data_IF_291910296770
#
_entry.id   IF_291910296770
#
_cell.length_a   1.000
_cell.length_b   1.000
_cell.length_c   1.000
_cell.angle_alpha   90.00
_cell.angle_beta   90.00
_cell.angle_gamma   90.00
#
_symmetry.space_group_name_H-M   'P 1'
#
loop_
_entity.id
_entity.type
_entity.pdbx_description
1 polymer ?
#
# COMPACT_ATOMS: atom_id res chain seq x y z
N UNK A 1 -9.50 -15.52 -23.66
CA UNK A 1 -9.17 -14.81 -22.95
C UNK A 1 -9.34 -15.75 -21.36
N UNK A 2 -10.73 -15.86 -21.03
CA UNK A 2 -10.57 -16.72 -19.59
C UNK A 2 -9.72 -17.72 -19.41
N UNK A 3 -9.08 -18.36 -20.35
CA UNK A 3 -8.25 -19.74 -20.37
C UNK A 3 -6.92 -19.62 -20.28
N UNK A 4 -6.41 -18.08 -20.11
CA UNK A 4 -4.86 -17.35 -20.15
C UNK A 4 -4.99 -16.35 -18.43
N UNK A 5 -6.04 -16.48 -18.32
CA UNK A 5 -6.45 -15.72 -16.96
C UNK A 5 -6.59 -16.86 -15.94
N UNK A 6 -7.10 -17.96 -16.15
CA UNK A 6 -6.88 -19.18 -15.31
C UNK A 6 -5.76 -19.64 -15.23
N UNK A 7 -4.69 -19.81 -16.28
CA UNK A 7 -3.65 -20.48 -16.34
C UNK A 7 -2.71 -19.48 -15.62
N UNK A 8 -3.10 -17.93 -15.42
CA UNK A 8 -2.15 -17.03 -14.53
C UNK A 8 -2.31 -17.55 -13.42
N UNK A 9 -3.90 -17.72 -12.68
CA UNK A 9 -4.18 -17.85 -11.55
C UNK A 9 -3.30 -18.99 -10.92
N UNK A 10 -3.02 -20.01 -11.72
CA UNK A 10 -2.83 -21.76 -11.19
C UNK A 10 -1.68 -21.55 -11.50
N UNK A 11 -0.69 -20.52 -12.46
CA UNK A 11 0.58 -20.59 -11.94
C UNK A 11 1.27 -19.82 -10.74
N UNK A 12 0.68 -18.85 -10.42
CA UNK A 12 0.70 -17.86 -8.88
C UNK A 12 0.39 -18.77 -8.10
N UNK A 13 -0.56 -19.43 -7.90
CA UNK A 13 -0.71 -20.19 -6.94
C UNK A 13 -0.06 -21.52 -6.31
N UNK A 14 0.55 -21.71 -7.20
CA UNK A 14 1.85 -22.89 -7.82
C UNK A 14 3.10 -22.63 -7.31
N UNK A 15 3.51 -20.71 -7.94
CA UNK A 15 4.45 -20.10 -7.26
C UNK A 15 4.69 -19.68 -5.88
N UNK A 16 3.61 -19.35 -5.15
CA UNK A 16 2.75 -19.04 -3.80
C UNK A 16 3.79 -20.62 -2.83
N UNK A 17 3.08 -21.44 -3.44
CA UNK A 17 4.24 -22.78 -2.45
C UNK A 17 5.02 -23.15 -2.92
N UNK A 18 5.78 -22.71 -3.94
CA UNK A 18 7.30 -22.60 -4.48
C UNK A 18 7.93 -21.47 -3.70
N UNK A 19 7.83 -20.83 -3.28
CA UNK A 19 8.32 -19.63 -2.76
C UNK A 19 8.28 -19.61 -1.30
N UNK A 20 6.93 -20.25 -1.13
CA UNK A 20 7.28 -20.40 0.73
C UNK A 20 7.44 -21.41 0.69
N UNK A 21 8.41 -22.76 0.35
CA UNK A 21 8.86 -23.87 0.64
C UNK A 21 10.34 -23.26 0.15
N UNK A 22 10.83 -22.15 -0.15
CA UNK A 22 12.11 -21.59 -0.88
C UNK A 22 12.77 -20.92 0.26
N UNK A 23 11.26 -19.91 1.26
CA UNK A 23 11.74 -19.04 2.04
C UNK A 23 11.97 -17.58 1.44
N UNK A 24 11.37 -17.88 0.49
CA UNK A 24 11.35 -16.84 -0.52
C UNK A 24 10.25 -15.38 -0.13
N UNK A 25 9.02 -15.81 0.32
CA UNK A 25 7.76 -15.21 0.25
C UNK A 25 7.90 -14.44 1.43
N UNK A 26 7.89 -12.72 0.60
CA UNK A 26 8.08 -11.62 2.01
C UNK A 26 6.81 -10.70 1.49
N UNK A 27 6.27 -10.07 2.40
CA UNK A 27 5.40 -9.03 2.04
C UNK A 27 5.99 -7.64 1.08
N UNK A 28 7.35 -7.48 0.93
CA UNK A 28 7.36 -6.67 -0.07
C UNK A 28 8.01 -7.47 -1.46
N UNK A 29 7.93 -8.76 -1.54
CA UNK A 29 8.72 -9.30 -2.70
C UNK A 29 7.67 -8.84 -3.74
N UNK A 30 8.26 -8.77 -5.12
CA UNK A 30 7.42 -8.28 -6.41
C UNK A 30 6.56 -9.22 -6.34
N UNK A 31 6.69 -10.71 -6.32
CA UNK A 31 5.37 -11.71 -6.40
C UNK A 31 4.50 -11.08 -5.14
N UNK A 32 4.35 -11.18 -4.32
CA UNK A 32 3.14 -10.71 -3.35
C UNK A 32 2.43 -9.06 -4.01
N UNK A 33 3.52 -8.03 -4.41
CA UNK A 33 2.91 -7.13 -4.45
C UNK A 33 2.06 -6.43 -5.71
N UNK A 34 2.80 -7.13 -7.21
CA UNK A 34 2.26 -7.05 -8.48
C UNK A 34 1.60 -8.04 -8.83
N UNK A 35 2.53 -9.73 -8.94
CA UNK A 35 1.65 -10.72 -9.68
C UNK A 35 0.33 -11.47 -8.75
N UNK A 36 0.71 -11.51 -7.35
CA UNK A 36 -0.58 -11.87 -6.60
C UNK A 36 -1.71 -11.28 -5.92
N UNK A 37 -1.02 -9.70 -6.22
CA UNK A 37 -1.88 -8.81 -6.03
C UNK A 37 -2.78 -8.57 -7.57
N UNK A 38 -2.25 -9.10 -8.66
CA UNK A 38 -3.31 -8.68 -9.69
C UNK A 38 -4.17 -9.56 -9.60
N UNK A 39 -3.89 -11.22 -9.42
CA UNK A 39 -5.08 -11.85 -9.51
C UNK A 39 -6.40 -11.16 -8.06
N UNK A 40 -5.66 -10.48 -7.21
CA UNK A 40 -7.14 -10.74 -6.23
C UNK A 40 -7.99 -9.57 -6.36
N UNK A 41 -7.15 -8.29 -7.05
CA UNK A 41 -7.87 -7.32 -7.28
C UNK A 41 -8.15 -6.92 -8.75
N UNK A 42 -7.97 -7.87 -9.83
CA UNK A 42 -8.18 -7.41 -10.85
C UNK A 42 -8.59 -8.95 -11.96
N UNK A 43 -7.75 -10.24 -11.74
CA UNK A 43 -8.54 -11.52 -12.50
C UNK A 43 -9.84 -12.12 -11.50
N UNK A 44 -9.46 -11.86 -10.00
CA UNK A 44 -10.59 -12.35 -9.49
C UNK A 44 -12.19 -11.62 -10.12
N UNK A 45 -12.30 -10.39 -9.67
CA UNK A 45 -13.12 -9.99 -9.89
C UNK A 45 -13.75 -9.71 -11.35
N UNK A 46 -12.85 -9.87 -12.12
CA UNK A 46 -13.21 -10.04 -13.69
C UNK A 46 -13.79 -11.16 -13.96
N UNK A 47 -13.36 -12.57 -13.60
CA UNK A 47 -13.67 -13.30 -14.27
C UNK A 47 -15.07 -13.79 -13.63
N UNK A 48 -15.79 -13.03 -12.46
CA UNK A 48 -17.23 -13.08 -11.64
C UNK A 48 -17.90 -12.25 -12.13
N UNK A 49 -17.22 -11.20 -13.13
CA UNK A 49 -18.51 -9.97 -13.63
C UNK A 49 -18.35 -10.41 -15.09
N UNK A 50 -17.68 -10.89 -15.68
CA UNK A 50 -17.29 -11.75 -17.36
C UNK A 50 -19.34 -12.44 -17.73
N UNK A 51 -19.00 -12.22 -18.90
CA UNK A 51 -19.31 -11.01 -19.84
C UNK A 51 -19.81 -9.94 -19.30
N UNK A 52 -20.49 -9.29 -18.38
CA UNK A 52 -20.79 -7.68 -18.40
C UNK A 52 -19.52 -6.94 -17.99
N UNK A 53 -18.58 -6.66 -18.96
CA UNK A 53 -17.55 -5.90 -18.39
C UNK A 53 -17.42 -5.31 -19.70
N UNK A 54 -16.83 -3.85 -19.44
CA UNK A 54 -16.65 -2.64 -20.45
C UNK A 54 -15.61 -3.28 -21.66
N UNK A 55 -15.53 -3.22 -22.49
CA UNK A 55 -14.28 -3.54 -23.67
C UNK A 55 -13.11 -3.04 -23.43
N UNK A 56 -12.72 -1.80 -22.72
CA UNK A 56 -11.71 -1.43 -22.44
C UNK A 56 -10.82 -1.94 -20.91
N UNK A 57 -11.62 -2.29 -20.19
CA UNK A 57 -11.62 -2.90 -18.80
C UNK A 57 -10.57 -4.82 -19.04
N UNK A 58 -11.60 -4.83 -20.42
CA UNK A 58 -10.80 -6.52 -21.06
C UNK A 58 -9.58 -6.06 -21.44
N UNK A 59 -9.52 -5.02 -22.26
CA UNK A 59 -8.29 -4.89 -23.31
C UNK A 59 -6.99 -4.75 -21.98
N UNK A 60 -7.58 -4.04 -20.80
CA UNK A 60 -6.39 -3.43 -19.93
C UNK A 60 -6.28 -5.14 -18.83
N UNK A 61 -7.24 -5.86 -18.56
CA UNK A 61 -6.70 -6.89 -17.88
C UNK A 61 -5.83 -7.82 -18.45
N UNK A 62 -6.39 -7.99 -19.92
CA UNK A 62 -5.79 -9.26 -20.89
C UNK A 62 -4.10 -8.48 -20.69
N UNK A 63 -4.20 -6.95 -21.43
CA UNK A 63 -3.14 -6.96 -22.03
C UNK A 63 -2.01 -6.81 -20.47
N UNK A 64 -1.94 -6.98 -19.28
CA UNK A 64 -1.33 -6.47 -18.44
C UNK A 64 -1.27 -8.17 -17.74
N UNK A 65 -2.17 -9.07 -17.94
CA UNK A 65 -2.22 -10.31 -17.98
C UNK A 65 -0.50 -11.01 -18.69
N UNK A 66 -0.59 -10.45 -20.36
CA UNK A 66 0.43 -11.05 -21.01
C UNK A 66 1.74 -10.44 -20.53
N UNK A 67 1.89 -8.97 -20.26
CA UNK A 67 3.21 -8.56 -19.72
C UNK A 67 3.18 -8.85 -17.96
N UNK A 68 2.84 -9.24 -17.36
CA UNK A 68 3.06 -9.45 -15.88
C UNK A 68 3.52 -11.23 -16.05
N UNK A 69 3.08 -11.93 -17.30
CA UNK A 69 3.15 -13.44 -17.54
C UNK A 69 4.97 -13.69 -17.85
N UNK A 70 5.37 -11.72 -19.09
CA UNK A 70 6.43 -11.96 -19.41
C UNK A 70 7.62 -11.53 -18.08
N UNK A 71 6.86 -10.31 -17.26
CA UNK A 71 8.15 -10.13 -16.48
C UNK A 71 8.07 -11.13 -15.53
N UNK A 72 7.05 -11.85 -15.00
CA UNK A 72 7.51 -13.31 -14.13
C UNK A 72 8.62 -14.30 -14.54
N UNK A 73 8.30 -14.20 -15.98
CA UNK A 73 9.16 -15.38 -16.70
C UNK A 73 10.93 -14.64 -16.70
N UNK A 74 10.93 -13.46 -16.86
CA UNK A 74 12.05 -13.01 -17.04
C UNK A 74 12.75 -13.18 -15.80
N UNK A 75 12.28 -12.17 -14.55
CA UNK A 75 12.56 -12.35 -13.37
C UNK A 75 12.31 -13.08 -12.45
N UNK A 76 11.71 -14.68 -13.36
CA UNK A 76 11.60 -15.76 -11.95
C UNK A 76 12.82 -16.07 -10.89
N UNK A 77 14.23 -16.15 -11.55
CA UNK A 77 15.29 -16.26 -10.77
C UNK A 77 15.70 -15.02 -9.31
N UNK A 78 15.09 -13.80 -9.84
CA UNK A 78 15.67 -13.05 -9.16
C UNK A 78 14.02 -13.26 -7.53
N UNK A 79 13.36 -13.67 -7.85
CA UNK A 79 12.40 -14.13 -6.84
C UNK A 79 12.55 -15.37 -6.35
N UNK A 80 13.39 -16.18 -6.47
CA UNK A 80 14.24 -17.41 -5.52
C UNK A 80 15.28 -17.01 -4.85
N UNK A 81 15.74 -15.60 -4.75
CA UNK A 81 16.72 -14.83 -4.03
C UNK A 81 16.40 -14.97 -2.48
N UNK A 82 16.96 -15.60 -1.65
CA UNK A 82 16.45 -15.21 -0.29
C UNK A 82 17.27 -13.56 0.30
N UNK A 83 16.66 -12.62 0.66
CA UNK A 83 17.08 -11.25 1.16
C UNK A 83 17.38 -11.48 2.52
N UNK A 84 18.75 -10.97 2.92
CA UNK A 84 19.42 -10.96 4.23
C UNK A 84 19.45 -9.15 4.42
N UNK A 85 19.45 -8.74 5.26
CA UNK A 85 20.05 -7.18 5.81
C UNK A 85 20.80 -7.48 7.01
N UNK A 86 21.72 -7.61 7.07
CA UNK A 86 22.67 -7.22 8.51
C UNK A 86 22.52 -5.75 9.03
N UNK A 87 22.58 -5.19 9.66
CA UNK A 87 23.13 -4.04 10.24
C UNK A 87 24.53 -3.68 11.29
N UNK A 88 25.29 -2.81 10.07
CA UNK A 88 27.15 -2.87 10.94
C UNK A 88 26.86 -2.45 12.45
N UNK A 89 27.87 -2.49 12.83
CA UNK A 89 28.24 -2.67 14.49
C UNK A 89 28.53 -1.37 14.23
N UNK A 90 29.02 -0.51 13.91
CA UNK A 90 29.41 1.05 13.82
C UNK A 90 27.97 1.72 13.93
N UNK A 91 27.16 1.12 13.68
CA UNK A 91 25.54 1.93 13.02
C UNK A 91 25.32 2.04 14.57
N UNK A 92 25.54 1.48 15.70
CA UNK A 92 24.99 1.53 16.94
C UNK A 92 25.43 2.75 17.40
N UNK A 93 26.65 3.34 17.08
CA UNK A 93 26.89 4.86 17.68
C UNK A 93 26.22 5.89 17.04
N UNK A 94 24.96 5.84 16.11
CA UNK A 94 24.09 6.67 15.84
C UNK A 94 22.79 6.29 16.58
N UNK A 95 22.85 5.76 17.43
CA UNK A 95 21.45 5.22 18.14
C UNK A 95 21.13 6.57 18.69
N UNK A 96 21.30 6.84 19.54
CA UNK A 96 20.86 8.23 20.16
C UNK A 96 20.74 9.06 19.56
N UNK A 97 21.70 9.28 17.76
CA UNK A 97 21.16 10.38 17.29
C UNK A 97 19.50 9.42 16.93
N UNK A 98 19.28 8.55 16.48
CA UNK A 98 18.22 8.24 15.95
C UNK A 98 17.08 8.58 17.05
N UNK A 99 16.83 8.11 18.22
CA UNK A 99 16.28 8.39 19.14
C UNK A 99 15.93 9.61 19.25
N UNK A 100 16.59 10.86 19.02
CA UNK A 100 16.10 12.02 18.98
C UNK A 100 15.27 12.05 17.53
N UNK A 101 15.80 11.95 16.83
CA UNK A 101 14.62 11.91 15.00
C UNK A 101 13.33 11.20 14.86
N UNK A 102 13.55 10.21 16.17
CA UNK A 102 12.33 9.90 16.30
C UNK A 102 11.30 10.65 17.06
N UNK A 103 12.29 10.93 18.50
CA UNK A 103 11.31 12.22 19.36
C UNK A 103 10.58 13.35 18.31
N UNK A 104 11.74 13.88 17.52
CA UNK A 104 11.36 15.15 17.09
C UNK A 104 10.36 14.68 15.73
N UNK A 105 10.16 13.39 14.98
CA UNK A 105 8.69 13.53 14.16
C UNK A 105 7.49 13.04 14.94
N UNK A 106 7.57 12.20 16.18
CA UNK A 106 6.65 11.96 16.59
C UNK A 106 5.88 13.32 17.21
N UNK A 107 6.66 14.09 17.92
CA UNK A 107 6.17 15.74 17.95
C UNK A 107 5.69 16.70 17.04
N UNK A 108 6.27 16.47 16.03
CA UNK A 108 5.46 16.57 14.53
C UNK A 108 4.09 16.05 14.18
N UNK A 109 3.88 14.52 14.23
CA UNK A 109 3.32 13.96 13.85
C UNK A 109 2.06 14.43 15.01
N UNK A 110 2.54 14.71 16.13
CA UNK A 110 1.51 15.12 17.48
C UNK A 110 1.10 16.13 17.15
N UNK A 111 1.66 17.36 17.22
CA UNK A 111 1.46 18.95 16.73
C UNK A 111 0.14 18.48 15.61
N UNK A 112 0.60 17.99 14.37
CA UNK A 112 -0.49 17.61 13.09
C UNK A 112 -1.39 17.31 13.57
N UNK A 113 -1.42 16.36 14.49
CA UNK A 113 -3.09 15.29 14.89
C UNK A 113 -3.91 16.49 15.90
N UNK A 114 -3.31 17.34 16.68
CA UNK A 114 -4.08 18.34 17.37
C UNK A 114 -4.45 19.74 16.65
N UNK A 115 -3.21 19.92 15.87
CA UNK A 115 -3.73 21.29 14.86
C UNK A 115 -5.06 20.50 13.84
N UNK A 116 -4.95 19.66 13.13
CA UNK A 116 -6.60 19.43 12.26
C UNK A 116 -7.33 18.74 13.43
N UNK A 117 -7.48 18.71 14.34
CA UNK A 117 -8.02 18.19 15.14
C UNK A 117 -8.73 16.61 15.16
N UNK A 118 -7.93 15.99 14.50
CA UNK A 118 -7.74 14.41 14.27
C UNK A 118 -7.65 13.78 15.47
N UNK A 119 -6.34 14.42 16.64
CA UNK A 119 -6.36 13.51 17.79
C UNK A 119 -7.47 13.48 18.40
N UNK A 120 -7.92 14.70 18.62
CA UNK A 120 -9.12 15.53 19.84
C UNK A 120 -10.35 15.19 19.93
N UNK A 121 -10.88 14.76 18.41
CA UNK A 121 -12.18 14.05 18.21
C UNK A 121 -12.10 12.75 18.08
N UNK A 122 -10.88 11.74 17.57
CA UNK A 122 -11.15 10.36 17.87
C UNK A 122 -10.79 10.00 19.32
N UNK A 123 -10.27 10.95 19.50
CA UNK A 123 -10.04 10.19 21.60
C UNK A 123 -11.63 10.62 22.21
N UNK A 124 -12.29 11.05 21.84
CA UNK A 124 -13.55 11.38 21.83
C UNK A 124 -14.46 10.69 21.48
N UNK A 125 -14.36 9.85 20.49
CA UNK A 125 -15.36 8.64 19.89
C UNK A 125 -16.03 9.94 19.01
N UNK A 126 -15.34 10.88 18.81
CA UNK A 126 -16.20 11.60 17.50
C UNK A 126 -15.94 10.92 15.70
N UNK A 127 -16.86 11.26 14.61
CA UNK A 127 -16.68 10.98 13.66
C UNK A 127 -15.40 12.16 13.02
N UNK A 128 -14.22 11.42 12.22
CA UNK A 128 -13.06 11.97 12.30
C UNK A 128 -12.72 12.17 10.56
N UNK A 129 -13.33 11.60 9.69
CA UNK A 129 -13.50 11.47 8.00
C UNK A 129 -13.18 12.88 7.63
N UNK A 130 -13.75 13.93 7.79
CA UNK A 130 -13.40 14.92 7.24
C UNK A 130 -12.16 15.87 7.52
N UNK A 131 -11.62 15.91 8.77
CA UNK A 131 -10.31 16.43 9.33
C UNK A 131 -9.44 15.63 9.26
N UNK A 132 -9.46 13.88 8.53
CA UNK A 132 -8.49 13.64 8.53
C UNK A 132 -8.32 14.00 7.10
N UNK A 133 -9.26 14.17 5.78
CA UNK A 133 -8.74 14.63 4.59
C UNK A 133 -8.19 16.09 4.60
N UNK A 134 -8.83 16.94 5.38
CA UNK A 134 -8.26 18.10 5.94
C UNK A 134 -6.70 17.88 6.46
N UNK A 135 -6.32 17.67 7.14
CA UNK A 135 -4.98 16.73 7.54
C UNK A 135 -3.97 16.17 6.78
N UNK A 136 -4.65 15.44 5.92
CA UNK A 136 -3.91 14.72 4.67
C UNK A 136 -3.40 16.33 3.64
N UNK A 137 -4.27 16.54 3.28
CA UNK A 137 -4.13 18.14 1.72
C UNK A 137 -3.55 19.33 2.86
N UNK A 138 -3.80 19.50 3.98
CA UNK A 138 -3.30 20.79 4.72
C UNK A 138 -1.92 20.74 5.20
N UNK A 139 -1.50 19.16 5.68
CA UNK A 139 -0.01 19.47 6.32
C UNK A 139 0.75 18.96 5.55
N UNK A 140 0.51 18.16 4.38
CA UNK A 140 1.62 17.89 3.34
C UNK A 140 2.86 16.81 4.19
N UNK A 141 4.15 17.79 4.33
CA UNK A 141 5.21 17.40 4.10
C UNK A 141 5.49 17.27 6.00
N UNK A 142 4.78 18.31 6.49
CA UNK A 142 4.55 17.95 8.18
C UNK A 142 4.14 16.57 8.81
N UNK A 143 3.52 16.12 7.67
CA UNK A 143 2.62 14.82 8.24
C UNK A 143 3.45 13.71 8.08
N UNK A 144 3.72 13.78 6.17
CA UNK A 144 4.22 12.57 5.78
C UNK A 144 5.62 12.37 5.43
N UNK A 145 6.78 13.13 6.01
CA UNK A 145 7.68 13.23 6.22
C UNK A 145 7.99 12.66 7.42
N UNK A 146 7.78 13.00 8.28
CA UNK A 146 7.78 12.28 9.66
C UNK A 146 7.12 10.94 9.76
N UNK A 147 6.28 10.65 9.43
CA UNK A 147 5.45 9.21 9.14
C UNK A 147 6.29 8.60 8.51
N UNK A 148 7.16 8.52 7.07
CA UNK A 148 7.75 8.18 6.61
C UNK A 148 9.14 7.60 7.55
N UNK A 149 10.09 8.63 7.72
CA UNK A 149 11.15 8.89 8.50
C UNK A 149 10.91 8.08 9.68
N UNK A 150 9.90 8.54 11.23
CA UNK A 150 9.81 6.90 11.83
C UNK A 150 9.83 6.05 11.12
N UNK A 151 9.17 4.92 10.11
CA UNK A 151 9.23 3.65 9.98
C UNK A 151 10.61 3.55 9.73
N UNK A 152 11.26 4.07 8.60
CA UNK A 152 13.06 4.19 8.57
C UNK A 152 13.68 3.72 9.62
N UNK A 153 13.91 5.08 10.61
CA UNK A 153 14.83 4.73 11.78
C UNK A 153 14.50 3.83 12.79
N UNK A 154 12.85 3.49 12.82
CA UNK A 154 12.11 2.57 13.70
C UNK A 154 12.98 0.66 13.17
N UNK A 155 13.01 0.48 12.05
CA UNK A 155 12.99 -0.62 10.90
C UNK A 155 14.54 -0.82 11.49
N UNK A 156 15.35 0.09 11.04
CA UNK A 156 16.94 0.23 11.60
C UNK A 156 17.02 -0.16 13.11
N UNK A 157 16.14 0.17 14.32
CA UNK A 157 16.66 -0.03 15.23
C UNK A 157 16.37 -1.50 15.71
N UNK A 158 15.11 -1.90 14.99
CA UNK A 158 14.56 -3.16 15.05
C UNK A 158 15.35 -4.34 14.25
N UNK A 159 16.19 -3.95 13.68
CA UNK A 159 16.85 -4.62 12.85
C UNK A 159 18.00 -5.02 13.32
N UNK A 160 18.78 -4.18 14.11
CA UNK A 160 19.97 -4.16 15.40
C UNK A 160 19.56 -5.23 16.24
N UNK A 161 18.57 -5.66 16.43
CA UNK A 161 18.29 -6.86 17.72
C UNK A 161 18.36 -8.00 17.28
N UNK A 162 18.51 -8.65 17.96
CA UNK A 162 18.32 -10.20 17.88
C UNK A 162 16.69 -10.81 17.67
N UNK A 163 16.47 -12.03 17.08
CA UNK A 163 15.30 -12.58 17.11
C UNK A 163 14.79 -12.38 18.50
N UNK A 164 15.60 -12.64 19.80
CA UNK A 164 15.22 -12.90 20.97
C UNK A 164 14.33 -11.63 21.86
N UNK A 165 14.26 -10.77 21.30
CA UNK A 165 13.48 -9.67 21.16
C UNK A 165 12.18 -9.14 20.55
N UNK A 166 11.65 -10.30 20.02
CA UNK A 166 10.43 -10.18 18.85
C UNK A 166 9.53 -9.70 19.76
N UNK A 167 9.31 -9.80 20.86
CA UNK A 167 8.03 -9.77 21.94
C UNK A 167 8.35 -8.02 22.10
N UNK A 168 8.97 -7.75 22.19
CA UNK A 168 9.55 -6.08 22.66
C UNK A 168 9.19 -5.53 21.46
N UNK A 169 10.07 -5.95 20.31
CA UNK A 169 9.80 -5.03 19.24
C UNK A 169 8.32 -5.30 18.59
N UNK A 170 7.59 -6.26 18.72
CA UNK A 170 5.95 -6.64 18.24
C UNK A 170 5.36 -5.23 19.43
N UNK A 171 5.77 -5.05 20.83
CA UNK A 171 4.82 -4.21 21.09
C UNK A 171 5.45 -2.67 21.16
N UNK A 172 6.46 -2.64 20.29
CA UNK A 172 6.43 -0.86 20.01
C UNK A 172 6.32 -0.92 18.77
N UNK A 173 5.98 -1.77 17.43
CA UNK A 173 5.52 -1.78 16.25
C UNK A 173 3.72 -1.71 16.44
N UNK A 174 2.97 -2.10 17.34
CA UNK A 174 1.84 -1.86 17.67
C UNK A 174 1.81 -0.42 18.39
N UNK A 175 2.23 -0.43 19.28
CA UNK A 175 2.64 1.29 19.86
C UNK A 175 2.59 2.49 18.54
N UNK A 176 3.90 1.82 17.82
CA UNK A 176 3.76 3.12 16.37
C UNK A 176 2.58 2.79 15.89
N UNK A 177 1.90 1.93 15.73
CA UNK A 177 1.00 1.54 14.47
C UNK A 177 -0.52 2.42 15.52
N UNK A 178 -0.50 2.43 16.50
CA UNK A 178 -2.01 2.80 16.84
C UNK A 178 -1.79 4.36 17.15
N UNK A 179 -0.34 5.29 17.64
CA UNK A 179 0.23 6.25 17.49
C UNK A 179 0.22 7.09 16.19
N UNK A 180 0.30 6.34 14.95
CA UNK A 180 -0.05 6.54 14.16
C UNK A 180 -1.55 6.94 13.38
N UNK A 181 -1.82 6.05 13.74
CA UNK A 181 -3.86 5.75 13.58
C UNK A 181 -4.14 6.95 14.02
N UNK A 182 -3.77 7.13 15.59
CA UNK A 182 -4.45 8.03 16.57
C UNK A 182 -3.76 9.81 16.04
N UNK A 183 -2.89 9.98 15.32
CA UNK A 183 -2.53 10.76 14.61
C UNK A 183 -3.17 11.33 13.53
N UNK A 184 -2.53 10.57 13.09
CA UNK A 184 -3.62 11.10 11.52
C UNK A 184 -5.13 10.30 11.09
N UNK A 185 -5.69 9.94 11.89
CA UNK A 185 -6.99 9.09 11.22
C UNK A 185 -7.18 8.29 10.04
N UNK A 186 -5.84 7.79 9.70
CA UNK A 186 -5.62 6.52 8.59
C UNK A 186 -5.35 5.75 9.26
N UNK A 187 -6.45 4.67 8.95
CA UNK A 187 -6.25 2.62 9.07
C UNK A 187 -4.50 2.13 8.20
N UNK A 188 -4.10 3.11 7.42
CA UNK A 188 -2.48 2.98 7.19
C UNK A 188 -1.91 2.85 8.30
N UNK A 189 -2.08 3.44 9.26
CA UNK A 189 -0.99 3.70 10.78
C UNK A 189 -0.77 2.39 10.94
N UNK A 190 -1.85 1.34 11.39
CA UNK A 190 -1.83 0.52 11.81
C UNK A 190 -1.38 -0.24 11.13
N UNK A 191 -1.35 -0.42 9.89
CA UNK A 191 -0.72 -1.04 9.05
C UNK A 191 1.16 -1.28 8.65
N UNK A 192 1.43 -0.25 8.79
CA UNK A 192 2.82 0.53 9.57
C UNK A 192 3.66 0.04 10.09
N UNK A 193 2.64 0.00 11.43
CA UNK A 193 3.27 -0.91 12.39
C UNK A 193 3.42 -2.46 12.13
N UNK A 194 2.06 -3.52 12.07
CA UNK A 194 2.51 -4.58 10.79
C UNK A 194 3.71 -5.21 10.44
N UNK A 195 3.94 -3.94 9.12
CA UNK A 195 5.30 -4.44 8.24
C UNK A 195 5.89 -3.82 8.96
N UNK A 196 6.26 -3.35 9.72
CA UNK A 196 7.64 -3.02 10.56
C UNK A 196 8.49 -4.26 11.09
N UNK A 197 6.91 -5.19 12.14
CA UNK A 197 7.14 -5.99 12.72
C UNK A 197 7.50 -7.35 11.74
N UNK A 198 6.74 -7.38 10.72
CA UNK A 198 6.46 -8.48 9.52
C UNK A 198 8.29 -8.43 8.81
N UNK A 199 8.74 -7.12 8.42
CA UNK A 199 9.91 -6.76 7.99
C UNK A 199 11.08 -7.36 8.94
N UNK A 200 11.05 -6.73 9.91
CA UNK A 200 12.01 -7.39 10.77
C UNK A 200 11.62 -8.98 11.49
N UNK A 201 10.68 -9.65 11.38
CA UNK A 201 10.39 -10.92 11.54
C UNK A 201 11.16 -12.08 9.68
N UNK A 202 11.16 -11.16 9.09
CA UNK A 202 11.14 -11.48 7.86
C UNK A 202 13.23 -11.71 7.54
N UNK A 203 13.72 -10.43 8.31
CA UNK A 203 15.03 -10.29 8.16
C UNK A 203 16.09 -11.11 9.17
N UNK A 204 15.30 -11.40 10.16
CA UNK A 204 15.41 -12.10 11.39
C UNK A 204 15.79 -13.62 11.75
N UNK A 205 14.26 -14.10 11.11
CA UNK A 205 14.20 -15.76 10.88
C UNK A 205 14.00 -16.00 9.95
N UNK A 206 12.69 -15.89 9.13
CA UNK A 206 12.58 -16.52 7.58
C UNK A 206 11.35 -15.90 6.74
N UNK A 207 10.95 -16.23 5.59
CA UNK A 207 10.12 -15.54 4.47
C UNK A 207 8.72 -16.42 5.39
N UNK A 208 7.91 -16.03 4.96
CA UNK A 208 6.23 -16.70 5.00
C UNK A 208 6.08 -18.15 4.54
N UNK A 209 5.62 -18.64 5.40
CA UNK A 209 4.75 -19.86 4.96
C UNK A 209 3.18 -19.26 4.30
N UNK A 210 2.70 -20.54 3.27
CA UNK A 210 1.46 -19.51 2.17
C UNK A 210 0.50 -19.82 3.53
N UNK A 211 0.51 -20.03 4.62
CA UNK A 211 -0.92 -20.25 5.18
C UNK A 211 -0.51 -19.17 6.25
N UNK A 212 0.76 -18.60 6.59
CA UNK A 212 0.73 -17.02 7.35
C UNK A 212 0.41 -16.71 6.52
N UNK A 213 0.70 -16.23 5.26
CA UNK A 213 0.50 -14.96 4.50
C UNK A 213 -0.88 -14.89 4.29
N UNK A 214 -1.94 -15.60 3.65
CA UNK A 214 -3.21 -16.04 3.54
C UNK A 214 -3.89 -15.42 4.87
N UNK A 215 -2.99 -16.14 6.42
CA UNK A 215 -3.49 -15.54 7.56
C UNK A 215 -3.78 -14.04 7.82
N UNK A 216 -2.22 -13.73 7.47
CA UNK A 216 -2.12 -11.91 7.19
C UNK A 216 -3.22 -11.25 5.95
N UNK A 217 -2.96 -11.54 5.34
CA UNK A 217 -4.01 -11.14 3.68
C UNK A 217 -5.73 -11.33 4.63
N UNK A 218 -6.08 -11.90 5.22
CA UNK A 218 -7.15 -12.42 5.70
C UNK A 218 -7.43 -11.14 7.03
N UNK A 219 -6.61 -10.67 7.65
CA UNK A 219 -6.43 -9.87 8.60
C UNK A 219 -6.58 -8.46 8.50
N UNK A 220 -5.89 -8.21 7.12
CA UNK A 220 -5.87 -7.05 6.46
C UNK A 220 -7.97 -6.19 6.29
N UNK A 221 -8.93 -7.10 6.10
CA UNK A 221 -10.09 -6.57 5.94
C UNK A 221 -10.34 -6.64 7.37
N UNK A 222 -10.41 -7.31 8.30
CA UNK A 222 -10.56 -7.42 9.62
C UNK A 222 -10.11 -5.80 10.44
N UNK A 223 -9.02 -6.23 10.45
CA UNK A 223 -8.51 -4.52 10.72
C UNK A 223 -8.68 -3.39 10.35
N UNK A 224 -9.27 -3.45 8.88
CA UNK A 224 -9.71 -2.34 8.44
C UNK A 224 -11.36 -1.67 8.95
N UNK A 225 -11.64 -3.07 8.50
CA UNK A 225 -13.63 -2.76 9.25
C UNK A 225 -13.25 -2.37 10.61
N UNK A 226 -12.47 -2.65 11.56
CA UNK A 226 -12.79 -2.15 13.17
C UNK A 226 -12.19 -0.85 13.06
N UNK A 227 -11.14 -0.52 12.36
CA UNK A 227 -11.02 1.03 12.55
C UNK A 227 -11.92 1.68 11.71
N UNK A 228 -12.05 1.11 10.81
CA UNK A 228 -13.49 2.05 9.91
C UNK A 228 -14.78 2.16 11.06
N UNK A 229 -15.18 0.77 11.90
CA UNK A 229 -15.86 1.53 12.80
C UNK A 229 -15.65 2.45 14.28
N UNK A 230 -13.88 2.47 14.58
CA UNK A 230 -13.35 3.11 15.13
C UNK A 230 -13.73 4.75 15.00
N UNK A 231 -13.16 5.19 14.16
CA UNK A 231 -13.39 6.15 13.04
C UNK A 231 -14.95 6.89 12.62
N UNK A 232 -16.05 5.88 12.42
CA UNK A 232 -17.09 6.60 12.19
C UNK A 232 -17.97 6.86 13.73
N UNK A 233 -17.63 6.71 14.56
CA UNK A 233 -17.77 6.98 16.27
C UNK A 233 -19.13 6.02 16.71
N UNK A 234 -19.41 4.87 15.42
CA UNK A 234 -20.32 3.66 16.01
C UNK A 234 -19.90 2.58 15.58
N UNK A 235 -19.56 1.61 17.22
CA UNK A 235 -18.92 0.67 17.45
C UNK A 235 -19.96 -0.40 16.98
N UNK A 236 -21.13 -0.11 16.60
CA UNK A 236 -22.32 -1.16 16.71
C UNK A 236 -22.15 -1.78 14.92
N UNK A 237 -21.44 -1.10 14.25
CA UNK A 237 -21.64 -0.82 12.62
C UNK A 237 -19.83 -1.81 12.68
N UNK A 238 -18.98 -1.98 13.56
CA UNK A 238 -17.69 -3.05 12.77
C UNK A 238 -18.05 -4.22 12.24
N UNK A 239 -18.96 -4.73 12.58
CA UNK A 239 -19.38 -6.13 12.18
C UNK A 239 -20.01 -6.09 10.52
N UNK A 240 -20.74 -5.61 10.18
CA UNK A 240 -21.33 -4.67 8.87
C UNK A 240 -19.82 -4.74 8.14
N UNK A 241 -18.82 -3.13 8.68
CA UNK A 241 -17.74 -3.00 8.64
C UNK A 241 -16.57 -4.05 8.03
N UNK A 242 -16.65 -5.05 8.65
CA UNK A 242 -15.82 -6.41 8.04
C UNK A 242 -15.85 -6.52 7.28
N UNK A 243 -17.59 -7.21 6.72
CA UNK A 243 -18.26 -7.99 6.16
C UNK A 243 -17.77 -7.14 4.81
N UNK A 244 -17.87 -5.59 4.65
CA UNK A 244 -17.81 -4.73 3.45
C UNK A 244 -16.47 -5.04 3.29
N UNK A 245 -15.29 -5.45 4.11
CA UNK A 245 -14.06 -5.31 3.38
C UNK A 245 -13.67 -6.56 3.20
N UNK A 246 -14.68 -7.73 3.39
CA UNK A 246 -14.14 -8.99 3.20
C UNK A 246 -14.64 -9.24 1.46
N UNK A 247 -15.42 -8.55 1.18
CA UNK A 247 -15.85 -8.13 -0.15
C UNK A 247 -15.67 -7.04 -1.31
N UNK A 248 -14.57 -6.55 -0.30
CA UNK A 248 -14.20 -5.20 -0.81
C UNK A 248 -13.66 -4.96 -2.41
N UNK A 249 -11.99 -5.96 -2.87
CA UNK A 249 -12.17 -6.27 -4.33
C UNK A 249 -13.27 -6.27 -5.32
N UNK A 250 -13.88 -6.97 -5.39
CA UNK A 250 -15.15 -7.25 -5.88
C UNK A 250 -16.14 -5.93 -5.86
N UNK A 251 -16.43 -5.20 -4.93
CA UNK A 251 -17.43 -4.09 -4.77
C UNK A 251 -16.39 -2.73 -4.79
N UNK A 252 -14.98 -2.71 -5.02
CA UNK A 252 -14.05 -1.84 -5.58
C UNK A 252 -14.45 -2.69 -6.98
N UNK A 253 -14.09 -3.40 -7.52
CA UNK A 253 -14.15 -3.44 -9.22
C UNK A 253 -15.70 -2.83 -10.03
N UNK A 254 -16.45 -3.42 -9.06
CA UNK A 254 -18.31 -3.23 -9.70
C UNK A 254 -18.33 -1.86 -9.49
N UNK A 255 -18.35 -0.97 -8.31
CA UNK A 255 -18.54 0.00 -8.27
C UNK A 255 -17.56 1.15 -8.53
N UNK A 256 -16.56 1.27 -8.62
CA UNK A 256 -15.56 1.95 -9.31
C UNK A 256 -15.03 1.49 -10.49
N UNK A 257 -14.35 0.28 -11.10
CA UNK A 257 -13.75 0.25 -11.77
C UNK A 257 -14.43 -0.02 -13.36
N UNK A 258 -15.51 -0.63 -13.17
CA UNK A 258 -16.86 -0.77 -14.43
C UNK A 258 -17.52 0.59 -14.46
N UNK A 259 -17.69 1.58 -13.45
CA UNK A 259 -18.40 3.17 -13.96
C UNK A 259 -17.44 3.93 -14.02
N UNK A 260 -16.15 3.69 -13.86
CA UNK A 260 -15.23 4.72 -14.10
C UNK A 260 -14.97 4.36 -15.76
N UNK A 261 -13.83 2.95 -16.19
CA UNK A 261 -13.88 2.89 -17.85
C UNK A 261 -14.95 2.77 -18.43
N UNK A 262 -16.46 2.48 -18.31
CA UNK A 262 -17.67 3.13 -19.00
C UNK A 262 -17.47 4.53 -19.24
N UNK A 263 -17.27 5.44 -18.09
CA UNK A 263 -17.19 7.19 -18.47
C UNK A 263 -15.87 7.73 -19.18
N UNK A 264 -15.03 7.12 -18.93
CA UNK A 264 -13.58 7.96 -19.41
C UNK A 264 -13.55 7.52 -21.40
N UNK A 265 -14.27 6.31 -21.53
CA UNK A 265 -13.77 5.63 -22.53
C UNK A 265 -13.04 5.75 -23.64
N UNK A 266 -12.53 6.36 -24.85
CA UNK A 266 -11.51 6.61 -25.32
C UNK A 266 -10.81 7.64 -25.08
N UNK A 267 -12.07 9.25 -24.97
CA UNK A 267 -11.34 10.04 -25.10
C UNK A 267 -11.43 11.30 -24.13
N UNK A 268 -11.86 10.70 -23.15
CA UNK A 268 -11.56 11.77 -21.79
C UNK A 268 -10.21 11.30 -20.82
N UNK A 269 -9.04 11.39 -21.41
CA UNK A 269 -7.88 10.86 -20.64
C UNK A 269 -7.52 11.94 -19.84
N UNK A 270 -6.87 11.05 -19.11
CA UNK A 270 -6.51 12.52 -18.00
C UNK A 270 -5.09 13.12 -18.21
N UNK A 271 -4.13 12.44 -18.82
CA UNK A 271 -2.48 13.32 -19.30
C UNK A 271 -1.47 12.81 -17.83
N UNK A 272 -1.86 11.53 -17.18
CA UNK A 272 -1.17 11.86 -15.55
C UNK A 272 -1.50 12.85 -14.82
N UNK A 273 -2.77 13.48 -14.90
CA UNK A 273 -2.67 14.80 -13.70
C UNK A 273 -2.91 13.78 -12.48
N UNK A 274 -3.58 12.49 -12.00
CA UNK A 274 -3.46 11.91 -11.12
C UNK A 274 -2.06 12.08 -10.54
N UNK A 275 -0.75 11.29 -11.26
CA UNK A 275 0.54 11.40 -10.55
C UNK A 275 1.14 12.85 -10.21
N UNK A 276 0.32 14.09 -11.12
CA UNK A 276 0.70 15.44 -10.40
C UNK A 276 0.29 15.94 -9.68
N UNK A 277 -0.82 15.20 -9.34
CA UNK A 277 -1.83 16.06 -7.64
C UNK A 277 -1.18 15.09 -6.71
N UNK A 278 -1.00 13.64 -7.13
CA UNK A 278 0.26 12.98 -5.93
C UNK A 278 1.46 13.65 -5.37
N UNK A 279 2.47 14.08 -6.36
CA UNK A 279 3.39 14.76 -6.15
C UNK A 279 3.31 16.13 -5.84
N UNK A 280 1.89 16.76 -5.45
CA UNK A 280 1.82 18.57 -5.28
C UNK A 280 1.82 18.11 -3.64
N UNK A 281 0.76 16.90 -3.33
CA UNK A 281 0.24 16.68 -2.63
C UNK A 281 0.94 16.90 -1.48
N UNK A 282 2.37 17.03 -1.60
CA UNK A 282 3.89 17.20 -0.09
C UNK A 282 3.70 18.23 -0.38
N UNK A 283 2.89 19.64 -0.79
CA UNK A 283 3.00 20.99 -0.30
C UNK A 283 2.13 20.89 0.28
N UNK A 284 2.40 21.59 1.66
CA UNK A 284 0.92 22.42 2.63
C UNK A 284 0.13 23.22 2.02
N UNK A 285 -1.15 23.23 2.40
CA UNK A 285 -2.08 24.40 1.80
C UNK A 285 -1.71 25.67 2.49
N UNK A 286 -1.30 25.21 3.47
CA UNK A 286 -0.38 27.37 4.13
C UNK A 286 0.53 27.71 2.79
N UNK A 287 1.21 27.00 2.08
CA UNK A 287 2.23 27.37 1.15
C UNK A 287 1.65 27.36 -0.02
N UNK A 288 0.40 26.69 -0.64
CA UNK A 288 -0.21 26.99 -1.70
C UNK A 288 -1.98 26.64 -1.39
N UNK A 289 -2.47 27.57 -1.21
CA UNK A 289 -3.78 27.53 -0.42
C UNK A 289 -4.64 26.70 -1.91
N UNK A 290 -4.66 27.28 -3.19
CA UNK A 290 -5.06 26.67 -4.31
C UNK A 290 -4.27 25.64 -4.62
N UNK A 291 -3.93 24.80 -4.05
CA UNK A 291 -3.39 23.32 -4.72
C UNK A 291 -4.51 22.88 -4.87
N UNK A 292 -4.44 21.89 -6.07
CA UNK A 292 -5.26 20.32 -6.17
C UNK A 292 -6.04 19.64 -5.59
N UNK A 293 -7.40 19.71 -5.67
CA UNK A 293 -8.13 18.73 -4.53
C UNK A 293 -7.56 17.20 -5.09
N UNK A 294 -7.53 16.08 -4.39
CA UNK A 294 -7.26 15.28 -4.41
C UNK A 294 -7.59 14.72 -5.63
N UNK A 295 -7.49 13.59 -6.60
CA UNK A 295 -7.53 13.09 -8.12
C UNK A 295 -8.82 12.15 -7.81
N UNK A 296 -9.11 11.78 -6.84
CA UNK A 296 -10.78 10.86 -6.35
C UNK A 296 -11.92 11.46 -6.42
N UNK A 297 -11.46 12.96 -6.10
CA UNK A 297 -12.83 13.82 -6.12
C UNK A 297 -13.26 13.86 -7.72
N UNK A 298 -12.09 14.20 -8.61
CA UNK A 298 -12.68 14.30 -9.54
C UNK A 298 -13.15 12.94 -10.45
N UNK A 299 -12.78 11.68 -10.45
CA UNK A 299 -13.28 10.37 -10.63
C UNK A 299 -14.84 10.19 -10.06
N UNK A 300 -15.24 10.52 -9.21
CA UNK A 300 -16.21 10.60 -7.88
C UNK A 300 -17.36 11.36 -9.11
N UNK A 301 -16.76 12.69 -9.44
CA UNK A 301 -17.34 13.81 -10.49
C UNK A 301 -17.84 12.75 -11.55
N UNK A 302 -16.87 12.01 -12.03
CA UNK A 302 -17.40 11.78 -13.20
C UNK A 302 -18.29 10.47 -13.31
N UNK A 303 -18.31 10.05 -11.86
CA UNK A 303 -19.18 8.84 -11.95
C UNK A 303 -20.37 8.86 -11.31
N UNK A 304 -21.24 10.02 -10.77
CA UNK A 304 -21.97 11.20 -10.47
C UNK A 304 -22.08 10.27 -8.91
N UNK A 305 -21.17 10.09 -8.00
CA UNK A 305 -21.07 9.65 -6.70
C UNK A 305 -21.15 10.50 -5.65
N UNK A 306 -22.65 10.29 -5.17
CA UNK A 306 -23.16 11.47 -3.73
C UNK A 306 -22.53 11.00 -2.52
N UNK A 307 -21.72 10.71 -2.12
CA UNK A 307 -21.29 10.01 -0.63
C UNK A 307 -20.28 11.06 -0.19
N UNK A 308 -20.66 11.49 1.13
CA UNK A 308 -20.24 12.05 1.87
C UNK A 308 -18.92 11.25 2.50
N UNK A 309 -17.44 12.07 2.00
CA UNK A 309 -16.02 11.36 2.57
C UNK A 309 -16.06 10.17 0.99
N UNK A 310 -15.00 9.64 1.52
CA UNK A 310 -14.28 8.33 0.83
C UNK A 310 -13.66 8.65 -0.56
N UNK A 311 -12.97 8.61 -1.21
CA UNK A 311 -12.15 8.57 -2.35
C UNK A 311 -12.78 7.32 -3.23
N UNK A 312 -12.76 7.16 -4.61
CA UNK A 312 -12.32 6.36 -5.31
C UNK A 312 -11.36 5.99 -5.53
N UNK A 313 -11.42 4.49 -6.20
CA UNK A 313 -9.69 4.76 -6.42
C UNK A 313 -9.52 3.30 -7.84
N UNK A 314 -8.74 3.24 -8.64
CA UNK A 314 -9.25 1.78 -9.05
C UNK A 314 -7.75 0.80 -9.00
N UNK A 315 -7.47 -0.43 -9.80
CA UNK A 315 -6.47 -1.16 -9.61
C UNK A 315 -4.95 -0.33 -11.18
N UNK A 316 -3.61 -0.41 -10.77
CA UNK A 316 -3.21 0.32 -11.20
C UNK A 316 -2.65 0.10 -12.65
N UNK A 317 -3.12 -0.96 -13.48
CA UNK A 317 -3.57 -1.29 -14.84
C UNK A 317 -4.72 0.05 -15.47
N UNK A 318 -5.44 -0.02 -14.51
CA UNK A 318 -6.52 0.56 -15.06
C UNK A 318 -6.86 2.13 -14.87
N UNK A 319 -5.79 2.31 -13.61
CA UNK A 319 -5.37 3.86 -13.07
C UNK A 319 -4.66 4.32 -14.20
N UNK A 320 -3.55 3.48 -15.09
CA UNK A 320 -2.38 3.94 -15.67
C UNK A 320 -3.43 3.57 -17.06
N UNK A 321 -4.27 3.03 -17.58
CA UNK A 321 -5.26 3.30 -18.50
C UNK A 321 -5.85 4.47 -18.58
N UNK A 322 -6.66 4.54 -17.32
CA UNK A 322 -7.43 6.02 -17.44
C UNK A 322 -6.87 7.61 -17.25
N UNK A 323 -5.59 7.16 -16.83
CA UNK A 323 -4.45 8.28 -17.35
C UNK A 323 -4.08 8.86 -18.69
N UNK A 324 -3.71 7.21 -19.32
CA UNK A 324 -2.71 7.18 -20.66
C UNK A 324 -3.57 6.82 -21.98
N UNK A 325 -4.81 6.36 -21.99
CA UNK A 325 -5.20 5.02 -22.70
C UNK A 325 -4.36 4.03 -22.87
N UNK A 326 -4.78 3.99 -24.51
CA UNK A 326 -4.01 2.41 -25.13
C UNK A 326 -2.46 2.75 -24.99
N UNK A 327 -1.70 3.84 -24.59
CA UNK A 327 -0.49 3.78 -24.01
C UNK A 327 -0.15 3.26 -22.75
N UNK A 328 -0.95 3.06 -21.72
CA UNK A 328 -0.75 2.79 -20.59
C UNK A 328 0.28 1.36 -20.71
N UNK A 329 0.23 0.46 -21.49
CA UNK A 329 1.29 -0.69 -21.25
C UNK A 329 3.10 0.00 -21.65
N UNK A 330 2.71 0.96 -22.10
CA UNK A 330 4.66 1.42 -21.88
C UNK A 330 4.34 1.98 -20.18
N UNK A 331 3.86 2.70 -19.61
CA UNK A 331 4.32 3.24 -18.51
C UNK A 331 3.76 1.95 -17.34
N UNK A 332 3.20 1.01 -17.67
CA UNK A 332 2.77 -0.50 -16.91
C UNK A 332 4.31 -1.16 -17.34
N UNK A 333 4.95 -1.52 -18.04
CA UNK A 333 6.31 -1.85 -18.18
C UNK A 333 7.47 -0.99 -17.85
N UNK A 334 7.57 -0.07 -18.11
CA UNK A 334 8.42 0.79 -16.92
C UNK A 334 8.31 0.69 -15.63
N UNK A 335 7.09 1.26 -15.05
CA UNK A 335 6.73 0.91 -13.73
C UNK A 335 7.22 -0.65 -13.18
N UNK A 336 6.95 -1.85 -13.77
CA UNK A 336 7.47 -3.27 -13.99
C UNK A 336 9.10 -3.18 -13.28
N UNK A 337 9.76 -2.73 -14.28
CA UNK A 337 11.12 -2.52 -14.57
C UNK A 337 11.72 -1.66 -13.49
N UNK A 338 11.39 -0.72 -12.93
CA UNK A 338 11.56 -0.11 -12.05
C UNK A 338 10.77 -0.96 -10.23
N UNK A 339 10.20 -1.36 -9.89
CA UNK A 339 9.93 -2.22 -8.90
C UNK A 339 10.91 -3.06 -8.73
N UNK A 340 11.57 -3.83 -10.55
CA UNK A 340 11.98 -5.32 -10.37
C UNK A 340 13.77 -4.64 -10.09
N UNK A 341 13.89 -3.08 -10.60
CA UNK A 341 15.49 -3.07 -10.14
C UNK A 341 15.83 -2.28 -8.71
N UNK A 342 14.51 -1.81 -8.36
CA UNK A 342 14.78 -1.32 -6.79
C UNK A 342 14.99 -2.77 -6.11
N UNK A 343 13.90 -3.61 -6.60
CA UNK A 343 14.28 -5.23 -5.66
C UNK A 343 15.15 -5.77 -5.73
N UNK A 344 16.21 -5.54 -6.92
CA UNK A 344 17.45 -5.57 -7.26
C UNK A 344 18.67 -5.14 -6.11
N UNK A 345 18.44 -3.84 -5.74
CA UNK A 345 19.19 -3.34 -5.40
C UNK A 345 18.16 -3.96 -3.88
N UNK A 346 18.16 -4.46 -3.22
CA UNK A 346 17.39 -4.78 -1.76
C UNK A 346 17.93 -6.40 -2.39
N UNK A 347 18.13 -7.41 -2.86
CA UNK A 347 18.50 -8.27 -2.97
C UNK A 347 20.42 -8.16 -2.74
N UNK A 348 20.68 -7.20 -3.21
CA UNK A 348 22.66 -7.31 -3.71
C UNK A 348 22.79 -6.81 -2.26
N UNK A 349 23.36 -7.91 -1.40
CA UNK A 349 24.02 -8.20 -0.11
C UNK A 349 25.56 -6.97 -0.26
N UNK A 350 26.01 -6.74 -1.21
CA UNK A 350 27.20 -5.72 -1.30
C UNK A 350 27.28 -4.59 -1.55
N UNK A 351 25.85 -3.99 -1.32
CA UNK A 351 25.29 -2.97 -1.19
C UNK A 351 25.66 -2.12 -0.03
N UNK A 352 25.24 -1.26 0.42
CA UNK A 352 25.06 -0.05 1.79
C UNK A 352 23.73 -0.43 1.92
N UNK A 353 23.99 -0.82 3.40
CA UNK A 353 22.40 -1.42 3.83
C UNK A 353 21.09 -0.15 3.93
N UNK A 354 22.00 1.37 4.15
CA UNK A 354 20.96 1.85 4.06
C UNK A 354 20.17 2.68 2.42
N UNK A 355 21.37 2.14 1.37
CA UNK A 355 20.14 2.16 0.06
C UNK A 355 19.37 1.05 -0.37
N UNK A 356 19.60 -0.05 0.96
CA UNK A 356 18.54 -1.51 0.65
C UNK A 356 17.57 -1.34 1.57
N UNK A 357 17.77 -0.25 2.78
CA UNK A 357 16.77 -0.12 3.50
C UNK A 357 15.46 1.24 2.51
N UNK A 358 16.08 2.58 2.04
CA UNK A 358 15.76 3.25 1.23
C UNK A 358 14.29 2.80 0.40
N UNK A 359 15.18 1.10 -0.36
CA UNK A 359 14.81 0.63 -1.85
C UNK A 359 13.50 -0.04 -0.78
N UNK A 360 13.67 -0.51 0.21
CA UNK A 360 12.43 -1.67 0.61
C UNK A 360 11.34 -0.56 0.80
N UNK A 361 11.51 0.92 1.03
CA UNK A 361 10.55 1.82 1.53
C UNK A 361 9.93 2.64 0.13
N UNK A 362 10.47 2.56 -1.00
CA UNK A 362 10.23 2.50 -2.28
C UNK A 362 9.42 1.77 -3.19
N UNK A 363 9.43 0.75 -2.46
CA UNK A 363 8.72 -0.65 -2.97
C UNK A 363 7.45 -0.38 -1.92
#
# INVERSE_FOLDING_TARGET
MELLLYSYIIIIVYLLFKYSKSKTLYIFSPYIIIYLNFVFNDIVPFLLFYPDIPENLQYTTFTATVINLLFLYAFRKQLLIQTTLDIPSFSIKLNRKRKIIICCFALFLFCAGMMSGVLTNLLKGNDIEDLRRTSEIGLGIVRDIPMLGIQIVMLVLFLQKSWNFYRSIAFYSFCLGAFLFLTTGNKGGVLVGATLFLLFFHFKKRGFKWYEYIAYYLAIPLAAGTLQGIRGGDLTLIASQIAVFFSYPILLYQANSIPIMNSVGTENIFFGEEYYVGLVKIIPRFLWSDKPLAFDYKLKELVGYDFDGGGIYTTLSNDLYINFGYSYFIFYILWLLFVHYIYGIIIDSKRNYYSRIIALFII
#
